data_IF_129247214666
#
_entry.id   IF_129247214666
#
_cell.length_a   1.000
_cell.length_b   1.000
_cell.length_c   1.000
_cell.angle_alpha   90.00
_cell.angle_beta   90.00
_cell.angle_gamma   90.00
#
_symmetry.space_group_name_H-M   'P 1'
#
loop_
_entity.id
_entity.type
_entity.pdbx_description
1 polymer ?
#
# COMPACT_ATOMS: atom_id res chain seq x y z
N UNK A 1 11.61 -5.16 -9.79
CA UNK A 1 10.23 -6.62 -9.42
C UNK A 1 10.65 -7.30 -7.94
N UNK A 2 11.62 -7.63 -7.85
CA UNK A 2 12.52 -8.46 -6.25
C UNK A 2 11.85 -7.16 -4.94
N UNK A 3 12.91 -6.12 -5.58
CA UNK A 3 12.41 -4.99 -4.15
C UNK A 3 11.12 -4.75 -4.06
N UNK A 4 10.28 -4.88 -4.91
CA UNK A 4 8.39 -4.11 -4.87
C UNK A 4 8.26 -5.44 -3.97
N UNK A 5 8.18 -6.89 -4.50
CA UNK A 5 7.95 -7.92 -3.76
C UNK A 5 8.49 -8.13 -1.93
N UNK A 6 9.75 -7.36 -2.15
CA UNK A 6 10.15 -7.63 -0.59
C UNK A 6 9.37 -6.28 -0.03
N UNK A 7 9.51 -5.29 -0.39
CA UNK A 7 8.82 -4.26 0.38
C UNK A 7 7.15 -4.54 0.53
N UNK A 8 6.41 -4.99 -0.35
CA UNK A 8 5.01 -5.91 -0.11
C UNK A 8 5.04 -6.50 1.10
N UNK A 9 6.01 -7.80 1.07
CA UNK A 9 6.18 -8.79 2.24
C UNK A 9 6.48 -8.15 3.88
N UNK A 10 7.57 -7.81 3.35
CA UNK A 10 8.17 -6.65 4.88
C UNK A 10 6.99 -5.62 5.18
N UNK A 11 6.17 -5.00 4.20
CA UNK A 11 4.98 -4.19 4.72
C UNK A 11 3.82 -5.02 5.34
N UNK A 12 3.62 -6.31 5.08
CA UNK A 12 2.74 -7.13 5.24
C UNK A 12 2.63 -7.33 6.78
N UNK A 13 3.81 -8.33 7.15
CA UNK A 13 4.38 -8.59 8.00
C UNK A 13 4.54 -7.68 9.31
N UNK A 14 5.37 -6.72 8.73
CA UNK A 14 5.50 -5.62 10.25
C UNK A 14 4.11 -4.82 10.53
N UNK A 15 3.11 -4.55 9.17
CA UNK A 15 1.71 -4.17 9.77
C UNK A 15 0.78 -5.35 10.52
N UNK A 16 1.15 -6.48 9.99
CA UNK A 16 0.37 -7.79 10.71
C UNK A 16 0.70 -7.97 12.10
N UNK A 17 2.13 -7.61 12.33
CA UNK A 17 2.40 -8.46 13.36
C UNK A 17 1.84 -6.87 14.65
N UNK A 18 2.44 -5.69 14.23
CA UNK A 18 1.81 -4.15 15.19
C UNK A 18 0.62 -4.53 15.57
N UNK A 19 -0.27 -5.03 14.74
CA UNK A 19 -1.43 -4.52 14.89
C UNK A 19 -2.15 -5.92 15.89
N UNK A 20 -1.66 -7.46 15.43
CA UNK A 20 -1.83 -8.35 16.74
C UNK A 20 -1.22 -8.20 17.78
N UNK A 21 -0.36 -7.31 17.90
CA UNK A 21 0.77 -7.37 19.52
C UNK A 21 -0.50 -5.77 19.96
N UNK A 22 -0.37 -4.78 19.72
CA UNK A 22 -1.37 -3.30 19.91
C UNK A 22 -2.94 -3.11 19.71
N UNK A 23 -3.48 -4.05 18.94
CA UNK A 23 -4.77 -3.99 18.59
C UNK A 23 -5.43 -4.45 19.48
N UNK A 24 -6.86 -5.05 19.48
CA UNK A 24 -8.44 -5.70 20.37
C UNK A 24 -7.88 -6.97 19.31
N UNK A 25 -8.09 -7.53 19.58
CA UNK A 25 -8.73 -9.30 18.78
C UNK A 25 -9.48 -8.97 17.69
N UNK A 26 -9.36 -9.19 16.36
CA UNK A 26 -9.84 -9.11 15.20
C UNK A 26 -9.95 -10.35 14.86
N UNK A 27 -10.90 -10.71 13.58
CA UNK A 27 -10.44 -12.08 12.87
C UNK A 27 -9.57 -11.85 12.00
N UNK A 28 -8.49 -13.30 12.03
CA UNK A 28 -7.44 -13.25 11.49
C UNK A 28 -7.50 -13.39 9.65
N UNK A 29 -8.67 -13.20 9.26
CA UNK A 29 -8.54 -13.20 7.51
C UNK A 29 -8.50 -11.35 7.19
N UNK A 30 -9.41 -10.73 8.33
CA UNK A 30 -9.43 -9.16 8.38
C UNK A 30 -8.10 -8.24 9.00
N UNK A 31 -7.39 -9.05 9.46
CA UNK A 31 -5.89 -8.86 10.10
C UNK A 31 -4.99 -8.47 8.79
N UNK A 32 -5.43 -9.98 8.37
CA UNK A 32 -4.49 -10.04 7.29
C UNK A 32 -4.43 -9.57 5.65
N UNK A 33 -6.19 -9.46 5.70
CA UNK A 33 -6.37 -8.18 4.37
C UNK A 33 -6.08 -6.96 4.92
N UNK A 34 -5.82 -6.09 5.76
CA UNK A 34 -5.60 -4.78 6.09
C UNK A 34 -3.95 -5.01 6.25
N UNK A 35 -3.57 -5.92 6.78
CA UNK A 35 -2.12 -5.65 6.72
C UNK A 35 -1.37 -6.05 5.37
N UNK A 36 -2.13 -6.62 4.45
CA UNK A 36 -1.71 -6.64 2.88
C UNK A 36 -2.01 -5.77 2.24
N UNK A 37 -3.20 -4.41 2.60
CA UNK A 37 -3.49 -3.24 2.02
C UNK A 37 -1.87 -2.47 2.21
N UNK A 38 -1.31 -1.90 3.44
CA UNK A 38 0.02 -1.67 3.94
C UNK A 38 1.05 -2.27 2.98
N UNK A 39 1.22 -3.64 2.98
CA UNK A 39 2.02 -4.00 2.25
C UNK A 39 1.89 -3.92 0.95
N UNK A 40 0.97 -3.69 0.52
CA UNK A 40 0.88 -3.88 -1.52
C UNK A 40 1.16 -2.16 -1.54
N UNK A 41 0.26 -0.67 -0.47
CA UNK A 41 0.98 0.22 -0.21
C UNK A 41 2.50 0.39 -0.92
N UNK A 42 3.42 0.32 -0.07
CA UNK A 42 4.78 -0.21 -0.33
C UNK A 42 5.25 -0.61 -1.38
N UNK A 43 4.67 -1.77 -1.68
CA UNK A 43 5.27 -2.48 -2.73
C UNK A 43 5.13 -2.00 -3.86
N UNK A 44 3.65 -1.28 -4.24
CA UNK A 44 3.48 -0.60 -5.30
C UNK A 44 3.60 0.53 -5.52
N UNK A 45 4.11 1.17 -4.62
CA UNK A 45 4.87 2.91 -4.07
C UNK A 45 5.85 2.54 -4.83
N UNK A 46 6.82 1.99 -4.95
CA UNK A 46 7.94 1.24 -4.87
C UNK A 46 8.05 0.94 -6.74
N UNK A 47 7.00 0.12 -6.89
CA UNK A 47 7.15 -0.16 -8.44
C UNK A 47 7.00 0.87 -9.15
N UNK A 48 5.83 1.61 -8.59
CA UNK A 48 5.45 2.80 -9.52
C UNK A 48 6.67 3.94 -9.98
N UNK A 49 7.64 3.80 -8.64
CA UNK A 49 8.34 5.26 -8.79
C UNK A 49 9.52 4.48 -9.44
N UNK A 50 9.34 5.01 -10.90
CA UNK A 50 10.56 4.48 -11.93
C UNK A 50 10.62 6.07 -12.46
N UNK A 51 11.70 6.46 -12.94
CA UNK A 51 11.92 7.91 -13.36
C UNK A 51 11.53 8.07 -14.84
N UNK A 52 11.59 6.97 -15.58
CA UNK A 52 11.24 7.40 -16.96
C UNK A 52 9.80 7.48 -16.95
N UNK A 53 8.61 7.40 -15.91
CA UNK A 53 7.26 6.71 -15.97
C UNK A 53 6.53 8.09 -16.08
N UNK A 54 5.71 8.61 -16.89
CA UNK A 54 4.93 9.90 -16.58
C UNK A 54 3.95 9.83 -15.80
N UNK A 55 4.04 10.91 -14.50
CA UNK A 55 3.07 11.24 -13.78
C UNK A 55 1.43 10.13 -14.12
N UNK A 56 0.48 10.14 -14.66
CA UNK A 56 -0.35 10.18 -15.13
C UNK A 56 -0.04 8.39 -15.09
N UNK A 57 0.77 8.04 -15.77
CA UNK A 57 1.08 6.49 -15.53
C UNK A 57 1.21 5.88 -14.56
N UNK A 58 2.11 6.41 -13.53
CA UNK A 58 1.84 6.31 -12.03
C UNK A 58 0.67 5.89 -11.57
N UNK A 59 -0.06 7.42 -11.55
CA UNK A 59 -1.28 7.14 -10.79
C UNK A 59 -2.39 6.32 -11.30
N UNK A 60 -2.36 5.94 -12.56
CA UNK A 60 -2.96 4.83 -13.11
C UNK A 60 -3.30 3.49 -12.59
N UNK A 61 -1.89 3.30 -12.36
CA UNK A 61 -1.42 1.75 -11.76
C UNK A 61 -2.07 1.97 -10.33
N UNK A 62 -1.74 2.79 -9.70
CA UNK A 62 -1.87 3.08 -8.67
C UNK A 62 -3.36 3.50 -7.63
N UNK A 63 -4.48 3.42 -8.68
CA UNK A 63 -5.57 4.01 -8.81
C UNK A 63 -6.10 2.00 -9.00
N UNK A 64 -5.85 1.23 -9.76
CA UNK A 64 -5.69 -0.48 -10.10
C UNK A 64 -5.49 -0.79 -8.59
N UNK A 65 -4.65 -0.22 -8.04
CA UNK A 65 -4.28 -1.24 -7.09
C UNK A 65 -5.50 -0.76 -5.63
N UNK A 66 -6.13 0.56 -5.52
CA UNK A 66 -7.41 0.86 -4.64
C UNK A 66 -8.15 -0.03 -5.45
N UNK A 67 -8.55 -0.20 -6.32
CA UNK A 67 -9.74 -0.79 -7.36
C UNK A 67 -9.77 -2.09 -6.51
N UNK A 68 -8.82 -2.50 -7.01
CA UNK A 68 -8.54 -4.10 -6.60
C UNK A 68 -8.57 -4.22 -4.91
N UNK A 69 -8.16 -3.46 -4.19
CA UNK A 69 -8.25 -3.53 -2.92
C UNK A 69 -9.45 -3.30 -2.34
N UNK A 70 -10.88 -2.45 -2.87
CA UNK A 70 -12.21 -2.21 -2.97
C UNK A 70 -13.05 -3.22 -3.20
N UNK A 71 -12.95 -3.69 -4.06
CA UNK A 71 -13.72 -4.88 -4.58
C UNK A 71 -13.37 -6.23 -3.75
N UNK A 72 -12.28 -6.51 -3.96
CA UNK A 72 -12.34 -7.68 -3.08
C UNK A 72 -12.34 -7.49 -1.46
N UNK A 73 -11.69 -5.71 -0.42
CA UNK A 73 -13.19 -5.77 0.87
C UNK A 73 -14.01 -5.73 0.92
N UNK A 74 -15.11 -5.69 -0.40
CA UNK A 74 -16.57 -5.56 -0.56
C UNK A 74 -17.30 -6.91 -1.00
N UNK A 75 -16.21 -7.83 -1.45
CA UNK A 75 -16.59 -9.20 -1.72
C UNK A 75 -15.97 -9.82 -0.76
N UNK A 76 -15.35 -9.71 0.51
CA UNK A 76 -14.61 -11.08 1.08
C UNK A 76 -15.05 -10.36 2.64
N UNK A 77 -15.67 -9.36 2.83
CA UNK A 77 -15.58 -8.52 4.10
C UNK A 77 -16.61 -7.69 3.79
N UNK A 78 -16.50 -6.53 4.87
CA UNK A 78 -17.54 -5.02 4.83
C UNK A 78 -16.82 -4.19 4.56
N UNK A 79 -17.75 -3.28 3.91
CA UNK A 79 -17.38 -1.92 3.67
C UNK A 79 -17.00 -0.55 4.26
N UNK A 80 -16.55 -1.35 6.03
CA UNK A 80 -15.32 -0.98 6.76
C UNK A 80 -14.10 -1.61 6.73
N UNK A 81 -14.09 -2.35 6.50
CA UNK A 81 -12.96 -3.19 6.33
C UNK A 81 -12.28 -2.81 4.99
N UNK A 82 -13.36 -2.36 4.05
CA UNK A 82 -12.98 -1.76 2.56
C UNK A 82 -12.71 -0.23 2.73
N UNK A 83 -12.72 0.32 3.28
CA UNK A 83 -12.77 1.83 3.73
C UNK A 83 -11.52 1.99 4.17
N UNK A 84 -10.95 1.04 5.90
CA UNK A 84 -9.74 1.13 6.45
C UNK A 84 -8.63 0.63 5.51
N UNK A 85 -8.27 -0.82 4.20
CA UNK A 85 -7.91 -0.79 3.49
C UNK A 85 -7.49 0.02 2.55
N UNK A 86 -7.80 1.14 2.15
CA UNK A 86 -8.12 2.51 1.17
C UNK A 86 -7.23 3.08 1.84
N UNK A 87 -7.84 3.46 3.35
CA UNK A 87 -7.13 4.60 3.82
C UNK A 87 -5.36 4.14 4.46
N UNK A 88 -4.95 2.85 4.21
CA UNK A 88 -3.79 2.26 4.89
C UNK A 88 -2.99 2.15 3.70
N UNK A 89 -3.20 1.84 3.04
CA UNK A 89 -2.60 2.28 1.29
C UNK A 89 -2.14 3.08 1.52
N UNK A 90 -3.20 4.31 0.95
CA UNK A 90 -2.81 5.81 0.72
C UNK A 90 -2.16 6.00 1.72
N UNK A 91 -2.12 5.94 2.79
CA UNK A 91 -1.19 6.29 3.66
C UNK A 91 0.04 6.17 3.73
N UNK A 92 0.44 4.79 3.51
CA UNK A 92 1.74 4.30 3.00
C UNK A 92 1.96 5.22 1.69
N UNK A 93 1.20 5.24 0.68
CA UNK A 93 1.78 5.29 -0.49
C UNK A 93 2.09 6.79 -0.30
N UNK A 94 0.83 7.96 0.03
CA UNK A 94 1.50 9.37 0.40
C UNK A 94 2.96 9.18 1.30
N UNK A 95 2.93 8.45 2.18
CA UNK A 95 4.46 8.50 3.20
C UNK A 95 5.71 8.11 2.22
N UNK A 96 5.73 7.28 1.54
CA UNK A 96 6.68 6.62 0.41
C UNK A 96 7.33 7.65 -0.35
N UNK A 97 6.10 8.70 -1.01
CA UNK A 97 6.30 9.76 -2.29
C UNK A 97 6.84 10.98 -1.41
N UNK A 98 6.31 11.61 0.01
CA UNK A 98 6.89 12.28 0.99
C UNK A 98 8.56 11.97 1.30
N UNK A 99 8.91 10.90 1.54
CA UNK A 99 10.15 10.62 1.57
C UNK A 99 11.09 10.31 0.45
N UNK A 100 10.52 10.20 -0.57
CA UNK A 100 11.08 10.01 -1.98
C UNK A 100 11.38 11.42 -2.38
N UNK A 101 10.63 12.65 -2.10
CA UNK A 101 11.03 13.68 -2.51
C UNK A 101 11.83 14.39 -2.02
N UNK A 102 12.31 14.34 -0.79
CA UNK A 102 13.30 14.20 -0.31
C UNK A 102 15.18 14.03 -0.09
N UNK A 103 14.92 12.72 -1.13
CA UNK A 103 16.12 12.28 -1.76
C UNK A 103 16.40 13.01 -2.90
N UNK A 104 17.61 12.94 -3.12
CA UNK A 104 18.80 13.94 -4.05
C UNK A 104 18.67 13.52 -5.72
N UNK A 105 18.22 11.74 -5.18
CA UNK A 105 18.02 11.73 -6.72
C UNK A 105 17.04 11.03 -7.32
N UNK A 106 16.45 11.93 -8.20
CA UNK A 106 15.25 11.67 -9.42
C UNK A 106 13.94 11.51 -8.76
N UNK A 107 12.96 12.69 -9.30
CA UNK A 107 11.68 12.62 -10.02
C UNK A 107 11.58 13.55 -9.89
N UNK A 108 11.11 14.61 -9.30
CA UNK A 108 10.40 16.25 -9.40
C UNK A 108 11.07 17.45 -9.49
N UNK A 109 12.45 16.95 -9.96
CA UNK A 109 13.30 18.25 -10.65
C UNK A 109 13.22 18.05 -11.95
N UNK A 110 11.50 18.88 -12.69
CA UNK A 110 11.78 19.74 -13.84
C UNK A 110 11.56 20.91 -13.34
#
# INVERSE_FOLDING_TARGET
MVKALMYFVVGTLISFFLRRLTGSPVDFWVELYVASAFGIGWGLAYFVDHPDWPLPKKMGISFIGIIFLVVLGLLCFDFEVAVSSILKFSTVFVAYYMIASFRESKSLRY
#
